data_IF_412619253630
#
_entry.id   IF_412619253630
#
_cell.length_a   1.000
_cell.length_b   1.000
_cell.length_c   1.000
_cell.angle_alpha   90.00
_cell.angle_beta   90.00
_cell.angle_gamma   90.00
#
_symmetry.space_group_name_H-M   'P 1'
#
loop_
_entity.id
_entity.type
_entity.pdbx_description
1 polymer ?
#
# COMPACT_ATOMS: atom_id res chain seq x y z
N UNK A 1 7.01 44.96 -3.01
CA UNK A 1 7.72 44.46 -1.23
C UNK A 1 8.36 43.24 -1.66
N UNK A 2 9.49 42.78 -1.63
CA UNK A 2 9.83 41.91 -2.10
C UNK A 2 9.61 40.51 -1.17
N UNK A 3 9.00 39.81 -2.21
CA UNK A 3 8.33 38.28 -1.92
C UNK A 3 9.84 37.66 -1.10
N UNK A 4 9.76 37.08 -0.35
CA UNK A 4 11.05 36.66 1.12
C UNK A 4 10.59 35.26 1.22
N UNK A 5 10.27 34.42 -0.06
CA UNK A 5 10.62 33.11 -0.33
C UNK A 5 12.08 32.18 -0.02
N UNK A 6 12.22 32.20 0.93
CA UNK A 6 13.20 31.41 0.85
C UNK A 6 14.09 30.13 -0.20
N UNK A 7 15.26 30.32 -0.58
CA UNK A 7 15.41 29.58 -2.13
C UNK A 7 15.91 28.01 -1.46
N UNK A 8 16.22 27.72 -2.46
CA UNK A 8 16.28 26.28 -2.32
C UNK A 8 17.30 25.36 -1.12
N UNK A 9 18.49 26.67 -1.54
CA UNK A 9 19.84 26.25 -0.72
C UNK A 9 19.69 26.59 0.58
N UNK A 10 18.90 27.53 1.12
CA UNK A 10 18.14 27.82 2.39
C UNK A 10 17.48 26.57 3.10
N UNK A 11 16.94 25.94 2.38
CA UNK A 11 16.05 24.96 2.86
C UNK A 11 17.15 23.53 3.02
N UNK A 12 17.86 23.48 1.81
CA UNK A 12 18.59 22.67 2.39
C UNK A 12 19.65 22.53 3.49
N UNK A 13 20.15 23.67 3.71
CA UNK A 13 20.93 24.21 5.32
C UNK A 13 20.03 24.15 6.13
N UNK A 14 18.76 24.47 6.15
CA UNK A 14 17.83 24.03 7.49
C UNK A 14 17.35 22.68 7.57
N UNK A 15 17.58 21.70 6.07
CA UNK A 15 17.20 20.28 6.91
C UNK A 15 18.68 19.40 7.27
N UNK A 16 19.69 19.79 6.60
CA UNK A 16 21.20 19.36 7.10
C UNK A 16 21.47 19.76 8.59
N UNK A 17 20.98 20.97 9.23
CA UNK A 17 20.79 21.61 10.87
C UNK A 17 19.64 20.87 11.73
N UNK A 18 18.59 19.63 10.98
CA UNK A 18 17.98 18.89 11.51
C UNK A 18 16.45 19.74 11.84
N UNK A 19 16.53 21.30 11.65
CA UNK A 19 15.21 21.50 11.51
C UNK A 19 13.74 20.70 10.47
N UNK A 20 12.70 21.27 11.03
CA UNK A 20 11.33 20.76 10.16
C UNK A 20 11.26 21.49 8.89
N UNK A 21 11.41 20.87 7.85
CA UNK A 21 11.77 21.71 6.65
C UNK A 21 10.26 21.04 6.06
N UNK A 22 9.16 20.00 6.34
CA UNK A 22 7.94 19.37 5.88
C UNK A 22 7.05 20.75 4.70
N UNK A 23 7.02 21.80 5.61
CA UNK A 23 6.56 22.99 5.04
C UNK A 23 6.86 23.21 3.55
N UNK A 24 7.91 23.21 3.10
CA UNK A 24 8.74 23.06 2.14
C UNK A 24 8.55 22.43 1.43
N UNK A 25 8.89 21.49 1.30
CA UNK A 25 8.93 19.95 0.19
C UNK A 25 7.35 19.59 0.38
N UNK A 26 6.24 20.76 0.76
CA UNK A 26 4.69 20.61 0.35
C UNK A 26 4.83 21.53 -1.25
N UNK A 27 4.65 20.69 -2.23
CA UNK A 27 4.50 21.21 -3.24
C UNK A 27 3.05 21.48 -3.33
N UNK A 28 2.28 22.73 -4.00
CA UNK A 28 0.99 22.71 -4.24
C UNK A 28 -0.08 22.05 -5.48
N UNK A 29 1.10 21.34 -6.32
CA UNK A 29 0.56 20.08 -6.79
C UNK A 29 1.04 18.89 -6.00
N UNK A 30 0.12 18.43 -5.23
CA UNK A 30 -0.33 17.09 -4.42
C UNK A 30 0.40 15.81 -4.77
N UNK A 31 1.77 15.85 -4.71
CA UNK A 31 2.70 14.96 -4.79
C UNK A 31 2.28 13.71 -3.85
N UNK A 32 2.29 12.46 -4.77
CA UNK A 32 2.26 10.96 -3.89
C UNK A 32 1.92 10.42 -2.33
N UNK A 33 2.13 11.85 -1.66
CA UNK A 33 1.88 11.44 0.08
C UNK A 33 0.86 11.67 0.41
N UNK A 34 0.15 12.68 -0.17
CA UNK A 34 -1.65 12.79 0.24
C UNK A 34 -2.32 11.68 0.17
N UNK A 35 -1.88 10.90 -1.00
CA UNK A 35 -2.27 9.73 -1.50
C UNK A 35 -2.46 8.73 -0.88
N UNK A 36 -0.94 8.39 -0.07
CA UNK A 36 -1.15 7.33 0.98
C UNK A 36 -2.12 7.98 2.12
N UNK A 37 -2.28 9.08 2.80
CA UNK A 37 -2.87 9.15 3.74
C UNK A 37 -4.39 9.22 3.62
N UNK A 38 -4.44 9.41 2.26
CA UNK A 38 -6.13 9.43 1.92
C UNK A 38 -6.81 8.53 1.43
N UNK A 39 -6.01 6.90 1.97
CA UNK A 39 -6.75 6.18 1.42
C UNK A 39 -7.58 5.40 2.73
N UNK A 40 -9.27 5.81 1.97
CA UNK A 40 -10.02 4.78 2.29
C UNK A 40 -9.91 3.52 3.56
N UNK A 41 -9.20 3.58 4.56
CA UNK A 41 -9.14 2.39 5.55
C UNK A 41 -10.17 2.22 5.75
N UNK A 42 -10.74 0.99 5.35
CA UNK A 42 -12.27 -0.07 6.19
C UNK A 42 -11.36 -0.64 7.13
N UNK A 43 -12.04 -0.37 8.30
CA UNK A 43 -11.58 -2.26 9.35
C UNK A 43 -12.83 -2.58 9.60
N UNK A 44 -12.59 -4.33 9.58
CA UNK A 44 -13.55 -5.20 9.81
C UNK A 44 -13.28 -5.95 11.14
N UNK A 45 -13.90 -6.31 11.50
CA UNK A 45 -13.78 -7.78 12.66
C UNK A 45 -13.96 -9.13 11.84
N UNK A 46 -13.18 -9.94 12.14
CA UNK A 46 -12.96 -10.84 11.63
C UNK A 46 -13.07 -11.77 12.62
N UNK A 47 -13.43 -13.05 12.62
CA UNK A 47 -13.79 -14.59 13.81
C UNK A 47 -12.75 -15.31 12.80
N UNK A 48 -11.81 -15.34 13.78
CA UNK A 48 -11.07 -17.40 13.42
C UNK A 48 -11.37 -18.20 14.05
N UNK A 49 -11.46 -19.50 13.85
CA UNK A 49 -11.39 -20.78 14.47
C UNK A 49 -9.87 -20.60 15.55
N UNK A 50 -10.26 -21.48 16.49
CA UNK A 50 -8.85 -21.60 17.26
C UNK A 50 -7.40 -21.84 16.63
N UNK A 51 -7.67 -22.72 15.92
CA UNK A 51 -6.88 -23.05 14.91
C UNK A 51 -5.75 -22.77 14.45
N UNK A 52 -6.85 -21.84 13.42
CA UNK A 52 -6.27 -20.76 12.63
C UNK A 52 -5.26 -19.75 13.30
N UNK A 53 -6.57 -19.01 14.36
CA UNK A 53 -5.69 -18.42 15.51
C UNK A 53 -4.07 -18.83 15.55
N UNK A 54 -4.00 -20.36 16.25
CA UNK A 54 -2.79 -20.70 16.45
C UNK A 54 -1.77 -20.42 15.36
N UNK A 55 -2.23 -21.33 14.09
CA UNK A 55 -1.27 -21.28 12.66
C UNK A 55 -0.60 -19.74 12.44
N UNK A 56 -1.55 -18.53 12.68
CA UNK A 56 -1.24 -17.51 12.37
C UNK A 56 -0.48 -16.93 13.58
N UNK A 57 -0.41 -17.14 14.55
CA UNK A 57 0.50 -16.92 15.79
C UNK A 57 2.07 -17.63 15.64
N UNK A 58 1.70 -18.84 15.00
CA UNK A 58 3.35 -19.52 15.28
C UNK A 58 3.55 -18.99 13.80
N UNK A 59 3.56 -18.89 12.35
CA UNK A 59 4.00 -18.19 11.72
C UNK A 59 4.40 -16.53 11.62
N UNK A 60 3.92 -15.88 12.35
CA UNK A 60 4.07 -14.52 13.53
C UNK A 60 5.24 -14.26 14.12
N UNK A 61 5.37 -15.69 14.67
CA UNK A 61 6.48 -15.80 15.65
C UNK A 61 7.99 -15.98 14.72
N UNK A 62 7.49 -17.28 13.93
CA UNK A 62 8.69 -17.63 13.10
C UNK A 62 8.76 -16.34 12.35
N UNK A 63 8.58 -15.63 11.66
CA UNK A 63 8.46 -14.46 10.53
C UNK A 63 8.80 -13.30 11.44
N UNK A 64 8.92 -13.28 13.04
CA UNK A 64 9.20 -12.26 13.83
C UNK A 64 8.79 -10.95 12.79
N UNK A 65 7.02 -10.76 12.98
CA UNK A 65 6.26 -10.25 12.22
C UNK A 65 4.92 -10.03 12.88
N UNK A 66 3.88 -9.07 13.07
CA UNK A 66 2.86 -8.55 13.73
C UNK A 66 1.91 -9.76 13.08
N UNK A 67 0.97 -10.59 13.74
CA UNK A 67 -0.25 -11.59 13.43
C UNK A 67 -1.35 -10.48 12.04
N UNK A 68 -1.19 -9.57 12.62
CA UNK A 68 -2.46 -8.31 11.59
C UNK A 68 -1.85 -8.31 10.07
N UNK A 69 0.04 -8.20 10.04
CA UNK A 69 0.42 -8.17 8.92
C UNK A 69 0.24 -9.57 7.94
N UNK A 70 0.76 -10.76 8.83
CA UNK A 70 0.35 -12.02 8.21
C UNK A 70 -1.47 -11.62 7.59
N UNK A 71 -2.23 -11.80 8.63
CA UNK A 71 -3.56 -11.77 7.94
C UNK A 71 -3.62 -11.05 6.53
N UNK A 72 -3.19 -9.26 6.79
CA UNK A 72 -3.05 -8.65 5.28
C UNK A 72 -2.19 -9.35 4.32
N UNK A 73 -1.30 -10.09 4.58
CA UNK A 73 -0.82 -10.72 3.76
C UNK A 73 -1.29 -11.54 2.53
N UNK A 74 -1.63 -12.54 3.27
CA UNK A 74 -2.47 -13.56 3.22
C UNK A 74 -3.71 -13.18 2.08
N UNK A 75 -3.98 -12.21 2.93
CA UNK A 75 -5.61 -11.70 2.20
C UNK A 75 -5.05 -11.06 0.80
N UNK A 76 -3.83 -10.11 0.70
CA UNK A 76 -3.46 -9.67 -0.59
C UNK A 76 -3.49 -10.58 -1.41
N UNK A 77 -2.38 -11.88 -1.24
CA UNK A 77 -2.30 -12.79 -1.82
C UNK A 77 -3.42 -13.45 -2.44
N UNK A 78 -4.20 -14.33 -1.76
CA UNK A 78 -5.47 -14.34 -2.01
C UNK A 78 -6.13 -13.87 -3.39
N UNK A 79 -6.74 -12.53 -2.92
CA UNK A 79 -6.99 -12.08 -3.87
C UNK A 79 -6.47 -11.22 -5.17
N UNK A 80 -4.84 -11.30 -5.29
CA UNK A 80 -4.58 -11.24 -6.50
C UNK A 80 -4.57 -12.66 -6.93
N UNK A 81 -4.20 -13.90 -6.85
CA UNK A 81 -4.21 -15.28 -7.30
C UNK A 81 -5.46 -15.19 -8.28
N UNK A 82 -6.84 -14.79 -7.04
CA UNK A 82 -8.25 -15.09 -7.85
C UNK A 82 -8.20 -14.34 -9.12
N UNK A 83 -8.29 -13.03 -8.76
CA UNK A 83 -8.06 -11.55 -10.11
C UNK A 83 -7.36 -12.28 -11.17
N UNK A 84 -6.18 -12.72 -11.63
CA UNK A 84 -5.18 -13.36 -12.22
C UNK A 84 -6.02 -14.37 -12.50
N UNK A 85 -6.62 -15.10 -11.96
CA UNK A 85 -7.40 -16.76 -12.46
C UNK A 85 -8.68 -16.18 -13.20
N UNK A 86 -9.00 -14.99 -12.69
CA UNK A 86 -10.53 -14.82 -13.49
C UNK A 86 -10.03 -13.92 -14.62
N UNK A 87 -8.72 -13.12 -15.06
CA UNK A 87 -8.41 -12.79 -16.35
C UNK A 87 -8.08 -14.02 -17.17
N UNK A 88 -7.31 -15.00 -16.56
CA UNK A 88 -6.61 -15.77 -17.34
C UNK A 88 -7.81 -16.90 -17.81
N UNK A 89 -9.30 -16.92 -17.19
CA UNK A 89 -10.46 -17.49 -17.77
C UNK A 89 -11.11 -16.85 -18.65
N UNK A 90 -11.03 -15.55 -19.07
CA UNK A 90 -11.35 -14.55 -20.21
C UNK A 90 -10.90 -14.42 -21.23
N UNK A 91 -9.54 -14.66 -20.91
CA UNK A 91 -8.56 -14.43 -21.99
C UNK A 91 -8.67 -16.04 -22.86
N UNK A 92 -9.13 -16.75 -22.20
CA UNK A 92 -9.24 -18.10 -22.86
C UNK A 92 -10.19 -18.42 -23.63
N UNK A 93 -11.63 -17.63 -22.88
CA UNK A 93 -12.54 -17.58 -23.83
C UNK A 93 -12.75 -16.77 -24.73
N UNK A 94 -11.99 -15.47 -24.68
CA UNK A 94 -12.25 -15.01 -25.95
C UNK A 94 -11.18 -15.67 -26.81
N UNK A 95 -10.11 -16.11 -26.64
CA UNK A 95 -9.16 -17.02 -27.76
C UNK A 95 -10.29 -18.10 -28.22
N UNK A 96 -10.98 -18.98 -27.65
CA UNK A 96 -11.71 -19.80 -28.13
C UNK A 96 -12.89 -19.18 -29.02
N UNK A 97 -13.70 -17.79 -28.58
CA UNK A 97 -14.40 -17.53 -29.73
C UNK A 97 -14.35 -16.98 -30.75
N UNK A 98 -12.86 -16.71 -30.97
CA UNK A 98 -11.82 -15.64 -32.35
C UNK A 98 -11.77 -16.88 -33.07
N UNK A 99 -11.66 -18.00 -33.12
CA UNK A 99 -11.38 -19.42 -33.91
C UNK A 99 -12.76 -19.25 -35.01
N UNK A 100 -13.65 -18.80 -34.26
CA UNK A 100 -14.89 -19.46 -35.43
C UNK A 100 -15.45 -18.29 -35.81
N UNK A 101 -14.74 -17.12 -36.34
CA UNK A 101 -14.69 -16.14 -37.39
C UNK A 101 -14.46 -15.86 -38.51
#
# INVERSE_FOLDING_TARGET
>A
MYNNKLTAEEIAEMADKGEDITHFLSTPEKGYAEKLHNKKISKTIVDFSYDMAEDIDALASQLNINRQAIIIMVMKEFLIRNKISEHITNFQRFSSQGVMA
#
